data_IF_541247837940
#
_entry.id   IF_541247837940
#
_cell.length_a   1.000
_cell.length_b   1.000
_cell.length_c   1.000
_cell.angle_alpha   90.00
_cell.angle_beta   90.00
_cell.angle_gamma   90.00
#
_symmetry.space_group_name_H-M   'P 1'
#
loop_
_entity.id
_entity.type
_entity.pdbx_description
1 polymer ?
#
# COMPACT_ATOMS: atom_id res chain seq x y z
N UNK A 1 -9.08 13.42 10.98
CA UNK A 1 -9.61 13.55 9.35
C UNK A 1 -9.54 12.44 8.93
N UNK A 2 -10.50 11.75 8.36
CA UNK A 2 -10.48 10.98 7.02
C UNK A 2 -9.99 11.91 5.85
N UNK A 3 -10.01 11.66 4.68
CA UNK A 3 -9.28 12.44 3.96
C UNK A 3 -7.68 13.82 4.02
N UNK A 4 -6.99 13.40 4.91
CA UNK A 4 -6.01 13.88 5.64
C UNK A 4 -4.59 13.07 5.16
N UNK A 5 -4.69 12.88 3.25
CA UNK A 5 -3.84 12.12 2.23
C UNK A 5 -2.82 10.45 3.08
N UNK A 6 -3.23 10.57 4.11
CA UNK A 6 -2.71 9.20 5.14
C UNK A 6 -2.53 8.01 3.92
N UNK A 7 -3.93 7.33 3.51
CA UNK A 7 -3.53 6.52 2.41
C UNK A 7 -2.99 6.99 1.30
N UNK A 8 -2.89 7.75 0.72
CA UNK A 8 -2.01 8.17 -0.35
C UNK A 8 -0.43 8.18 0.20
N UNK A 9 -0.20 8.63 1.46
CA UNK A 9 1.17 8.61 1.86
C UNK A 9 2.05 7.19 1.77
N UNK A 10 0.71 6.37 2.65
CA UNK A 10 1.31 4.83 2.83
C UNK A 10 1.58 4.52 1.73
N UNK A 11 0.71 4.75 0.08
CA UNK A 11 0.65 4.02 -0.65
C UNK A 11 2.29 4.41 -1.55
N UNK A 12 2.61 5.63 -1.36
CA UNK A 12 3.57 6.80 -1.89
C UNK A 12 5.05 5.76 -1.29
N UNK A 13 4.74 5.47 0.01
CA UNK A 13 6.42 5.07 0.72
C UNK A 13 6.32 3.06 -0.12
N UNK A 14 5.16 2.80 -0.35
CA UNK A 14 5.16 1.04 -0.86
C UNK A 14 5.69 1.14 -2.46
N UNK A 15 5.54 2.23 -3.06
CA UNK A 15 5.76 2.46 -4.38
C UNK A 15 7.44 2.69 -4.10
N UNK A 16 7.92 3.30 -3.36
CA UNK A 16 9.59 3.92 -3.22
C UNK A 16 9.95 3.11 -3.24
N UNK A 17 9.59 1.74 -2.03
CA UNK A 17 10.19 0.93 -2.25
C UNK A 17 10.11 -0.14 -3.02
N UNK A 18 9.16 -0.37 -4.11
CA UNK A 18 9.03 -1.10 -5.33
C UNK A 18 10.36 -0.41 -5.87
N UNK A 19 10.10 0.69 -6.38
CA UNK A 19 10.93 1.49 -7.67
C UNK A 19 12.87 1.30 -7.26
N UNK A 20 12.69 1.39 -5.58
CA UNK A 20 14.11 1.44 -5.30
C UNK A 20 14.29 0.58 -5.55
N UNK A 21 13.92 -0.89 -4.90
CA UNK A 21 14.31 -2.48 -5.54
C UNK A 21 14.34 -2.90 -6.62
N UNK A 22 13.67 -1.97 -7.62
CA UNK A 22 13.58 -2.53 -9.56
C UNK A 22 15.32 -1.30 -9.83
N UNK A 23 16.26 -0.83 -8.91
CA UNK A 23 17.22 0.07 -9.81
C UNK A 23 16.36 1.30 -10.06
N UNK A 24 15.27 1.49 -10.39
CA UNK A 24 15.00 2.60 -10.75
C UNK A 24 14.79 3.86 -10.10
N UNK A 25 15.23 5.25 -10.27
CA UNK A 25 15.39 6.27 -9.30
C UNK A 25 13.88 6.82 -8.81
N UNK A 26 13.95 7.35 -7.67
CA UNK A 26 12.23 7.47 -6.89
C UNK A 26 11.98 8.91 -6.56
N UNK A 27 11.14 9.49 -6.61
CA UNK A 27 10.44 10.32 -6.49
C UNK A 27 11.09 11.31 -5.32
N UNK A 28 11.84 11.05 -4.61
CA UNK A 28 11.98 11.93 -3.17
C UNK A 28 13.53 12.94 -3.83
N UNK A 29 13.76 14.02 -2.68
CA UNK A 29 14.79 14.93 -3.01
C UNK A 29 16.16 13.95 -2.63
N UNK A 30 16.24 13.13 -1.30
CA UNK A 30 16.99 12.06 -0.93
C UNK A 30 16.33 10.65 -0.25
N UNK A 31 16.67 9.50 -0.46
CA UNK A 31 16.02 8.13 0.04
C UNK A 31 17.11 7.23 0.45
N UNK A 32 16.71 6.82 1.31
CA UNK A 32 17.73 5.80 2.08
C UNK A 32 17.15 4.51 2.65
N UNK A 33 16.82 3.38 1.49
CA UNK A 33 15.93 2.35 1.34
C UNK A 33 16.71 1.01 1.68
N UNK A 34 16.09 0.56 3.13
CA UNK A 34 16.92 -1.23 3.19
C UNK A 34 16.18 -2.10 2.07
N UNK A 35 16.76 -3.50 2.18
CA UNK A 35 16.38 -4.27 1.27
C UNK A 35 14.77 -4.85 2.02
N UNK A 36 14.07 -5.01 1.24
CA UNK A 36 12.74 -5.17 1.87
C UNK A 36 12.25 -6.59 1.33
N UNK A 37 12.34 -7.54 1.97
CA UNK A 37 11.23 -9.09 1.18
C UNK A 37 10.60 -8.69 1.07
N UNK A 38 9.29 -8.50 1.52
CA UNK A 38 7.76 -8.34 1.13
C UNK A 38 7.19 -7.29 1.56
N UNK A 39 6.15 -6.84 0.73
CA UNK A 39 5.38 -5.37 0.98
C UNK A 39 3.85 -6.24 1.22
N UNK A 40 3.83 -5.86 2.73
CA UNK A 40 2.19 -5.89 2.88
C UNK A 40 1.07 -4.51 3.11
N UNK A 41 -0.02 -4.73 2.28
CA UNK A 41 -0.60 -3.96 2.27
C UNK A 41 -1.85 -4.35 2.37
N UNK A 42 -3.00 -3.68 3.71
CA UNK A 42 -4.14 -3.72 3.82
C UNK A 42 -4.78 -2.68 3.62
N UNK A 43 -5.18 -2.08 1.82
CA UNK A 43 -6.07 -0.97 1.28
C UNK A 43 -7.43 -1.65 0.99
N UNK A 44 -8.40 -1.43 1.91
CA UNK A 44 -9.63 -1.35 2.03
C UNK A 44 -10.05 -1.52 0.22
N UNK A 45 -10.80 -2.99 -0.54
CA UNK A 45 -11.01 -3.41 -1.13
C UNK A 45 -12.00 -2.47 -1.92
N UNK A 46 -11.61 -1.66 -2.67
CA UNK A 46 -12.75 -1.33 -3.82
C UNK A 46 -13.77 -2.48 -3.74
N UNK A 47 -14.89 -2.42 -3.56
CA UNK A 47 -15.75 -3.48 -3.76
C UNK A 47 -15.90 -4.63 -4.21
N UNK A 48 -15.56 -5.72 -3.83
CA UNK A 48 -15.69 -6.91 -4.45
C UNK A 48 -17.38 -7.41 -4.01
N UNK A 49 -18.40 -6.49 -4.76
CA UNK A 49 -19.45 -6.21 -4.28
C UNK A 49 -20.08 -7.83 -4.76
N UNK A 50 -19.58 -8.95 -5.42
CA UNK A 50 -19.90 -10.15 -6.13
C UNK A 50 -20.00 -11.44 -5.97
N UNK A 51 -19.72 -11.55 -4.33
CA UNK A 51 -19.47 -13.00 -3.53
C UNK A 51 -20.45 -12.87 -2.04
N UNK A 52 -21.48 -12.13 -1.75
CA UNK A 52 -22.16 -12.56 -0.60
C UNK A 52 -21.45 -12.66 0.99
N UNK A 53 -20.31 -11.79 0.57
CA UNK A 53 -19.43 -12.05 2.16
C UNK A 53 -19.50 -10.59 2.30
N UNK A 54 -19.40 -10.13 3.85
CA UNK A 54 -19.77 -8.35 4.40
C UNK A 54 -18.35 -8.59 4.10
N UNK A 55 -18.21 -6.64 3.70
CA UNK A 55 -16.47 -6.31 3.99
C UNK A 55 -15.74 -6.79 5.41
N UNK A 56 -16.82 -6.77 5.86
CA UNK A 56 -15.76 -7.12 7.79
C UNK A 56 -15.74 -8.26 7.62
N UNK A 57 -15.80 -9.44 7.28
CA UNK A 57 -15.23 -10.81 7.13
C UNK A 57 -14.14 -10.70 6.08
N UNK A 58 -14.43 -10.50 5.26
CA UNK A 58 -12.94 -10.15 4.38
C UNK A 58 -12.14 -9.56 4.97
N UNK A 59 -11.89 -8.54 5.38
CA UNK A 59 -11.05 -7.44 6.41
C UNK A 59 -10.80 -8.20 7.21
N UNK A 60 -11.41 -8.99 7.99
CA UNK A 60 -10.70 -9.96 8.95
C UNK A 60 -9.55 -11.16 8.85
N UNK A 61 -9.87 -12.08 7.56
CA UNK A 61 -9.05 -13.11 7.13
C UNK A 61 -8.00 -12.94 6.27
N UNK A 62 -7.95 -11.43 5.70
CA UNK A 62 -6.66 -10.72 4.95
C UNK A 62 -5.97 -10.00 5.98
#
# INVERSE_FOLDING_TARGET
>A
PNMGGKSTFLRQNALIAILAQMGSFVPAGSAHIGIVDRLFSRVGASDDLARGRSTFMVEMVE
#
